data_IF_751327551191
#
_entry.id   IF_751327551191
#
_cell.length_a   1.000
_cell.length_b   1.000
_cell.length_c   1.000
_cell.angle_alpha   90.00
_cell.angle_beta   90.00
_cell.angle_gamma   90.00
#
_symmetry.space_group_name_H-M   'P 1'
#
loop_
_entity.id
_entity.type
_entity.pdbx_description
1 polymer ?
#
# COMPACT_ATOMS: atom_id res chain seq x y z
N UNK A 1 -5.92 -8.37 25.49
CA UNK A 1 -4.24 -8.45 25.51
C UNK A 1 -4.69 -7.90 23.81
N UNK A 2 -3.67 -6.94 23.45
CA UNK A 2 -3.53 -6.85 22.12
C UNK A 2 -2.77 -7.53 21.15
N UNK A 3 -3.33 -7.84 20.25
CA UNK A 3 -2.60 -8.72 19.24
C UNK A 3 -1.43 -8.21 18.44
N UNK A 4 -0.21 -8.81 18.61
CA UNK A 4 0.87 -8.44 17.85
C UNK A 4 0.73 -8.34 16.69
N UNK A 5 1.18 -7.79 16.43
CA UNK A 5 1.30 -7.99 14.30
C UNK A 5 1.48 -9.20 13.99
N UNK A 6 2.39 -9.92 14.33
CA UNK A 6 3.23 -11.43 13.66
C UNK A 6 1.40 -12.40 14.17
N UNK A 7 1.05 -11.49 15.57
CA UNK A 7 -0.34 -12.95 15.35
C UNK A 7 -1.64 -12.62 14.51
N UNK A 8 -1.42 -11.23 13.94
CA UNK A 8 -2.38 -10.53 12.84
C UNK A 8 -2.14 -11.35 11.19
N UNK A 9 -0.57 -11.70 11.54
CA UNK A 9 0.21 -11.81 10.29
C UNK A 9 -0.04 -13.32 9.86
N UNK A 10 0.12 -14.04 11.40
CA UNK A 10 -0.33 -15.87 11.37
C UNK A 10 -1.46 -15.92 10.60
N UNK A 11 -2.79 -15.74 11.32
CA UNK A 11 -4.10 -15.60 11.04
C UNK A 11 -4.19 -15.47 9.77
N UNK A 12 -3.71 -14.01 8.76
CA UNK A 12 -4.18 -14.38 7.53
C UNK A 12 -3.61 -15.45 6.71
N UNK A 13 -2.38 -16.47 6.94
CA UNK A 13 -1.45 -16.80 6.52
C UNK A 13 -2.50 -18.72 6.39
N UNK A 14 -2.64 -18.80 7.45
CA UNK A 14 -3.78 -20.16 8.13
C UNK A 14 -4.89 -20.42 7.23
N UNK A 15 -5.24 -18.88 7.21
CA UNK A 15 -6.54 -18.71 6.61
C UNK A 15 -7.11 -18.83 5.26
N UNK A 16 -5.69 -18.88 4.46
CA UNK A 16 -5.68 -18.84 3.10
C UNK A 16 -5.66 -17.79 2.37
N UNK A 17 -6.04 -16.72 2.83
CA UNK A 17 -5.85 -15.03 3.14
C UNK A 17 -4.66 -14.53 2.47
N UNK A 18 -4.86 -14.46 1.39
CA UNK A 18 -3.88 -13.83 0.56
C UNK A 18 -3.69 -12.29 0.68
N UNK A 19 -3.50 -11.77 2.26
CA UNK A 19 -3.05 -10.44 2.33
C UNK A 19 -1.44 -9.48 2.01
N UNK A 20 -2.27 -8.63 0.60
CA UNK A 20 -0.96 -8.20 0.00
C UNK A 20 -0.27 -6.89 0.78
N UNK A 21 -1.04 -6.77 2.06
CA UNK A 21 -0.62 -5.83 2.99
C UNK A 21 0.29 -6.29 4.24
N UNK A 22 0.38 -7.78 4.06
CA UNK A 22 1.24 -8.46 4.92
C UNK A 22 2.70 -8.54 4.34
N UNK A 23 3.57 -7.26 4.42
CA UNK A 23 4.89 -7.69 4.74
C UNK A 23 5.28 -8.57 5.74
N UNK A 24 6.14 -9.63 5.66
CA UNK A 24 7.24 -10.10 6.53
C UNK A 24 6.39 -11.52 7.04
N UNK A 25 6.03 -12.28 6.27
CA UNK A 25 6.28 -13.75 6.87
C UNK A 25 7.23 -13.92 6.72
N UNK A 26 8.80 -13.51 6.36
CA UNK A 26 9.39 -14.01 5.88
C UNK A 26 10.73 -13.62 6.59
N UNK A 27 10.98 -14.36 7.50
CA UNK A 27 12.44 -14.06 8.76
C UNK A 27 13.50 -13.89 7.09
N UNK A 28 14.31 -12.95 7.89
CA UNK A 28 15.14 -12.82 6.25
C UNK A 28 16.00 -14.30 6.40
N UNK A 29 16.09 -14.30 7.26
CA UNK A 29 16.66 -16.37 7.18
C UNK A 29 15.78 -17.66 6.28
N UNK A 30 14.76 -16.63 5.98
CA UNK A 30 13.93 -17.78 4.84
C UNK A 30 13.88 -17.25 3.28
N UNK A 31 14.94 -16.49 3.61
CA UNK A 31 14.50 -15.92 2.31
C UNK A 31 15.97 -16.79 1.24
N UNK A 32 15.34 -17.99 0.41
CA UNK A 32 15.87 -18.68 -0.45
C UNK A 32 16.03 -17.64 -1.81
N UNK A 33 17.37 -16.81 -2.11
CA UNK A 33 17.19 -15.80 -3.57
C UNK A 33 16.96 -17.48 -4.80
N UNK A 34 16.11 -17.19 -5.36
CA UNK A 34 15.71 -17.93 -6.34
C UNK A 34 15.81 -16.74 -7.47
N UNK A 35 16.58 -17.10 -8.07
CA UNK A 35 17.49 -16.06 -9.28
C UNK A 35 16.44 -15.27 -10.20
N UNK A 36 15.33 -14.93 -9.84
CA UNK A 36 14.53 -14.26 -10.77
C UNK A 36 12.99 -13.76 -9.89
N UNK A 37 13.19 -13.87 -8.55
CA UNK A 37 11.87 -13.50 -7.56
C UNK A 37 12.59 -12.67 -6.79
N UNK A 38 12.32 -11.29 -6.66
CA UNK A 38 12.66 -10.92 -5.82
C UNK A 38 11.30 -9.89 -5.34
N UNK A 39 10.88 -10.07 -4.39
CA UNK A 39 9.84 -10.07 -3.25
C UNK A 39 10.70 -10.53 -2.30
N UNK A 40 10.70 -9.40 -1.55
CA UNK A 40 10.83 -9.45 0.22
C UNK A 40 10.43 -8.36 0.77
N UNK A 41 9.31 -8.44 1.26
CA UNK A 41 8.80 -7.87 2.36
C UNK A 41 9.61 -8.51 3.55
N UNK A 42 10.26 -7.81 4.05
CA UNK A 42 10.75 -8.35 6.03
C UNK A 42 10.15 -7.67 6.59
N UNK A 43 9.52 -8.60 8.30
CA UNK A 43 9.04 -8.17 8.57
C UNK A 43 10.32 -8.02 9.87
N UNK A 44 10.47 -6.91 10.18
CA UNK A 44 11.74 -6.14 11.05
C UNK A 44 10.92 -5.82 12.30
N UNK A 45 10.09 -6.09 12.72
CA UNK A 45 8.96 -5.50 14.20
C UNK A 45 9.81 -5.71 15.54
N UNK A 46 10.66 -7.12 15.25
CA UNK A 46 11.75 -7.40 16.67
C UNK A 46 12.92 -6.62 16.26
N UNK A 47 13.29 -5.82 15.61
CA UNK A 47 14.69 -5.16 15.18
C UNK A 47 14.38 -3.98 16.15
N UNK A 48 14.90 -3.67 16.94
CA UNK A 48 15.11 -2.33 18.09
C UNK A 48 15.72 -0.85 17.18
N UNK A 49 16.13 -0.80 16.23
CA UNK A 49 16.79 0.31 15.43
C UNK A 49 16.70 -0.14 14.21
N UNK A 50 16.59 1.39 13.36
CA UNK A 50 16.46 1.27 12.12
C UNK A 50 17.77 0.68 11.27
N UNK A 51 18.87 0.60 11.58
CA UNK A 51 20.04 -0.18 11.31
C UNK A 51 19.84 -1.42 11.50
N UNK A 52 19.87 -2.04 12.57
CA UNK A 52 19.52 -3.60 12.22
C UNK A 52 17.92 -4.11 12.00
N UNK A 53 17.19 -3.26 11.28
CA UNK A 53 15.93 -3.78 10.67
C UNK A 53 16.71 -3.51 9.45
N UNK A 54 17.31 -2.96 8.43
CA UNK A 54 18.05 -2.56 7.38
C UNK A 54 18.60 -3.66 6.83
N UNK A 55 19.76 -3.98 8.12
CA UNK A 55 21.18 -5.11 7.89
C UNK A 55 19.73 -6.48 7.87
N UNK A 56 19.19 -6.78 8.70
CA UNK A 56 18.33 -8.10 8.78
C UNK A 56 17.74 -8.34 7.48
N UNK A 57 16.96 -7.17 6.65
CA UNK A 57 16.36 -7.42 4.93
C UNK A 57 17.43 -7.18 4.35
N UNK A 58 18.87 -6.82 4.47
CA UNK A 58 19.78 -7.61 3.25
C UNK A 58 19.60 -6.01 2.39
N UNK A 59 19.38 -4.72 3.32
CA UNK A 59 18.93 -3.20 2.52
C UNK A 59 19.87 -2.55 2.89
N UNK A 60 21.35 -2.73 3.49
CA UNK A 60 22.48 -2.04 3.23
C UNK A 60 23.51 -1.42 2.51
N UNK A 61 22.73 -2.06 1.32
CA UNK A 61 23.74 -2.17 -0.17
C UNK A 61 23.78 -0.64 -0.73
N UNK A 62 24.81 -0.54 -1.31
CA UNK A 62 24.78 0.87 -2.28
C UNK A 62 24.39 0.97 -3.52
N UNK A 63 23.95 2.04 -4.48
CA UNK A 63 23.62 2.19 -5.45
C UNK A 63 25.07 2.46 -6.54
N UNK A 64 25.99 1.08 -6.74
CA UNK A 64 27.02 1.85 -7.34
C UNK A 64 27.22 2.15 -9.24
N UNK A 65 27.69 3.43 -8.86
CA UNK A 65 27.90 3.97 -10.81
C UNK A 65 28.87 3.10 -11.46
N UNK A 66 28.81 2.64 -12.48
CA UNK A 66 29.44 1.78 -13.37
C UNK A 66 29.24 2.36 -14.77
N UNK A 67 30.40 2.69 -15.45
CA UNK A 67 30.39 3.13 -17.16
C UNK A 67 29.75 2.36 -17.66
N UNK A 68 29.00 2.92 -18.59
CA UNK A 68 27.91 2.43 -19.47
C UNK A 68 28.25 1.96 -20.61
N UNK A 69 28.06 0.98 -21.45
CA UNK A 69 28.73 -0.06 -22.40
C UNK A 69 27.43 -0.28 -23.39
N UNK A 70 27.83 -0.12 -24.59
CA UNK A 70 27.01 -0.42 -26.22
C UNK A 70 27.52 -1.60 -26.64
N UNK A 71 27.00 -2.50 -27.26
CA UNK A 71 27.62 -3.18 -28.56
C UNK A 71 27.50 -1.78 -29.51
N UNK A 72 28.60 -1.52 -30.55
CA UNK A 72 28.91 -0.97 -31.44
C UNK A 72 29.27 -2.18 -32.46
N UNK A 73 29.46 -1.85 -33.83
CA UNK A 73 29.83 -3.00 -35.17
C UNK A 73 30.94 -3.56 -34.62
N UNK A 74 32.29 -2.90 -34.16
CA UNK A 74 33.26 -3.48 -34.41
C UNK A 74 33.25 -4.41 -32.70
N UNK A 75 32.47 -4.46 -31.42
CA UNK A 75 32.45 -5.05 -30.07
C UNK A 75 32.27 -4.05 -29.21
N UNK A 76 32.09 -4.05 -27.87
CA UNK A 76 31.71 -3.07 -27.15
C UNK A 76 32.28 -1.96 -26.83
N UNK A 77 31.69 -0.92 -26.50
CA UNK A 77 31.74 0.91 -26.54
C UNK A 77 31.43 1.38 -25.43
N UNK A 78 32.28 2.05 -24.91
CA UNK A 78 31.99 2.79 -23.69
C UNK A 78 31.44 4.15 -24.01
N UNK A 79 29.60 4.07 -22.91
CA UNK A 79 29.19 5.39 -23.44
C UNK A 79 29.29 6.22 -22.40
N UNK A 80 29.67 7.79 -23.13
CA UNK A 80 29.41 8.90 -22.01
C UNK A 80 28.49 9.46 -22.50
N UNK A 81 27.04 8.80 -22.44
CA UNK A 81 25.70 9.82 -22.31
C UNK A 81 24.87 8.79 -21.46
N UNK A 82 25.61 7.67 -20.85
CA UNK A 82 24.68 7.38 -19.38
C UNK A 82 25.62 6.21 -19.25
N UNK A 83 25.73 5.88 -17.53
CA UNK A 83 26.24 5.16 -16.73
C UNK A 83 25.01 4.40 -16.37
N UNK A 84 25.97 3.08 -15.93
CA UNK A 84 24.64 1.83 -15.09
C UNK A 84 25.01 1.76 -13.63
N UNK A 85 23.92 1.76 -12.87
CA UNK A 85 24.00 1.60 -11.83
C UNK A 85 23.61 0.22 -11.16
N UNK A 86 24.62 -0.46 -10.48
CA UNK A 86 24.70 -2.19 -9.73
C UNK A 86 24.45 -1.94 -8.45
N UNK A 87 24.03 -2.80 -7.99
CA UNK A 87 23.43 -3.59 -6.45
C UNK A 87 25.26 -4.05 -5.65
N UNK A 88 25.25 -3.07 -4.99
CA UNK A 88 26.88 -3.62 -4.64
C UNK A 88 27.01 -4.80 -3.88
N UNK A 89 26.04 -5.19 -3.05
CA UNK A 89 26.05 -6.98 -2.42
C UNK A 89 25.46 -8.25 -3.28
N UNK A 90 25.53 -7.81 -4.76
CA UNK A 90 25.58 -8.94 -5.58
C UNK A 90 25.37 -8.37 -6.86
N UNK A 91 26.02 -7.12 -7.76
CA UNK A 91 26.25 -7.15 -8.55
C UNK A 91 24.75 -6.76 -9.56
N UNK A 92 23.48 -7.22 -9.45
CA UNK A 92 22.44 -7.12 -10.16
C UNK A 92 22.44 -5.83 -10.56
N UNK A 93 22.32 -5.37 -12.03
CA UNK A 93 22.03 -4.48 -12.60
C UNK A 93 20.60 -3.53 -12.67
N UNK A 94 20.84 -2.67 -12.09
CA UNK A 94 19.55 -1.74 -11.17
C UNK A 94 18.96 -1.10 -12.58
N UNK A 95 19.78 0.11 -13.00
CA UNK A 95 19.05 0.69 -14.59
C UNK A 95 20.30 1.39 -15.00
N UNK A 96 20.05 1.95 -16.65
CA UNK A 96 21.00 3.24 -16.88
C UNK A 96 20.35 4.78 -16.94
N UNK A 97 21.05 4.85 -16.78
CA UNK A 97 21.13 6.73 -15.93
C UNK A 97 22.11 7.70 -16.77
N UNK A 98 21.13 8.96 -17.08
CA UNK A 98 22.71 9.98 -17.32
C UNK A 98 23.44 9.97 -16.04
N UNK A 99 24.74 10.68 -17.24
CA UNK A 99 26.16 10.69 -15.71
C UNK A 99 26.18 11.52 -14.77
N UNK A 100 25.16 12.32 -14.76
CA UNK A 100 24.67 13.65 -13.65
C UNK A 100 23.66 13.08 -12.58
N UNK A 101 23.76 11.81 -12.63
CA UNK A 101 22.49 11.40 -11.99
C UNK A 101 23.20 10.98 -10.63
N UNK A 102 22.45 11.35 -9.24
CA UNK A 102 23.00 11.04 -8.03
C UNK A 102 21.73 10.12 -7.43
N UNK A 103 22.47 8.74 -6.94
CA UNK A 103 21.47 7.78 -6.36
C UNK A 103 21.12 8.06 -5.26
N UNK A 104 19.80 8.41 -4.62
CA UNK A 104 19.48 7.95 -3.09
C UNK A 104 19.71 6.86 -2.52
N UNK A 105 20.72 6.75 -1.51
CA UNK A 105 21.36 5.39 -0.65
C UNK A 105 20.26 4.98 -0.02
N UNK A 106 20.56 3.94 0.11
CA UNK A 106 19.74 3.04 1.24
C UNK A 106 19.81 3.39 2.56
N UNK A 107 21.50 3.75 2.61
CA UNK A 107 22.36 4.20 3.88
C UNK A 107 21.71 5.40 4.66
N UNK A 108 20.99 6.97 3.63
CA UNK A 108 20.89 7.76 3.38
C UNK A 108 19.03 7.88 3.77
N UNK A 109 18.44 7.06 3.44
CA UNK A 109 16.82 6.74 3.96
C UNK A 109 17.05 5.96 5.60
N UNK A 110 18.03 4.68 5.96
CA UNK A 110 18.10 4.55 7.66
C UNK A 110 18.60 5.27 7.74
N UNK A 111 19.56 6.21 8.15
CA UNK A 111 19.89 7.88 8.89
C UNK A 111 18.48 8.28 9.14
N UNK A 112 17.84 8.90 7.79
CA UNK A 112 16.65 9.85 7.88
C UNK A 112 16.18 9.43 9.05
N UNK A 113 15.57 7.83 8.65
CA UNK A 113 14.86 7.25 9.85
C UNK A 113 14.63 7.14 11.27
N UNK A 114 16.56 7.01 11.41
CA UNK A 114 17.50 6.88 12.73
C UNK A 114 17.12 8.64 13.03
N UNK A 115 17.11 9.66 12.67
CA UNK A 115 17.52 10.67 13.10
C UNK A 115 15.79 11.03 13.49
N UNK A 116 14.58 10.70 12.61
CA UNK A 116 13.55 10.62 13.31
C UNK A 116 12.79 10.45 14.10
N UNK A 117 14.03 8.98 14.90
CA UNK A 117 13.20 8.45 16.13
C UNK A 117 11.82 7.49 15.38
N UNK A 118 11.84 6.85 14.35
CA UNK A 118 11.22 6.15 13.70
C UNK A 118 11.07 4.96 14.13
N UNK A 119 10.10 4.06 14.41
CA UNK A 119 10.19 2.81 14.36
C UNK A 119 10.18 1.84 12.59
N UNK A 120 11.06 1.00 12.35
CA UNK A 120 10.71 0.61 10.93
C UNK A 120 9.99 -0.96 11.11
N UNK A 121 8.51 -1.09 10.61
CA UNK A 121 8.22 -2.39 10.80
C UNK A 121 8.22 -3.42 9.41
N UNK A 122 8.78 -3.08 8.26
CA UNK A 122 8.38 -3.46 6.97
C UNK A 122 9.90 -2.88 6.50
N UNK A 123 10.38 -3.72 5.96
CA UNK A 123 11.12 -3.32 4.78
C UNK A 123 10.87 -4.02 3.41
N UNK A 124 10.28 -3.66 2.29
CA UNK A 124 10.55 -4.50 0.80
C UNK A 124 11.05 -3.95 -0.18
N UNK A 125 11.77 -4.86 -0.47
CA UNK A 125 12.78 -4.48 -1.76
C UNK A 125 12.32 -5.66 -2.95
N UNK A 126 12.10 -4.82 -4.34
CA UNK A 126 11.55 -5.20 -5.76
C UNK A 126 12.70 -5.28 -6.44
N UNK A 127 12.38 -6.26 -7.72
CA UNK A 127 13.43 -6.33 -8.80
C UNK A 127 14.64 -6.84 -8.35
N UNK A 128 14.94 -7.18 -7.53
CA UNK A 128 16.81 -7.03 -7.04
C UNK A 128 17.19 -5.82 -6.19
N UNK A 129 16.02 -5.41 -5.92
CA UNK A 129 16.68 -3.55 -4.96
C UNK A 129 16.41 -2.43 -5.94
N UNK A 130 15.73 -2.82 -7.17
CA UNK A 130 15.76 -1.63 -7.71
C UNK A 130 14.51 -0.46 -7.37
N UNK A 131 14.37 -1.04 -6.57
CA UNK A 131 12.96 -0.29 -6.23
C UNK A 131 12.81 -1.04 -4.02
N UNK A 132 12.91 -0.07 -3.39
CA UNK A 132 12.77 -0.21 -2.06
C UNK A 132 11.36 0.91 -1.32
N UNK A 133 10.42 -0.10 -0.90
CA UNK A 133 9.60 0.67 0.34
C UNK A 133 10.13 0.27 1.85
N UNK A 134 9.95 1.52 2.53
CA UNK A 134 9.87 1.10 3.71
C UNK A 134 9.32 1.84 4.59
N UNK A 135 8.16 0.91 5.67
CA UNK A 135 7.23 1.49 6.80
C UNK A 135 7.57 1.13 7.99
N UNK A 136 7.14 2.91 7.89
CA UNK A 136 7.76 3.15 9.51
C UNK A 136 5.78 3.07 10.64
N UNK A 137 6.00 2.71 11.74
CA UNK A 137 4.92 3.22 12.59
C UNK A 137 4.73 4.31 13.14
N UNK A 138 3.73 5.21 13.06
CA UNK A 138 3.64 6.69 13.74
C UNK A 138 3.07 6.48 15.08
N UNK A 139 1.78 6.34 14.50
CA UNK A 139 0.64 6.69 15.99
C UNK A 139 -0.23 5.10 16.17
N UNK A 140 -1.19 5.18 16.86
CA UNK A 140 -2.12 4.32 17.27
C UNK A 140 -3.09 4.56 18.09
N UNK A 141 -4.62 4.85 17.71
CA UNK A 141 -5.31 4.77 18.38
C UNK A 141 -7.11 3.82 18.10
N UNK A 142 -7.53 3.80 19.11
CA UNK A 142 -8.74 2.77 18.67
C UNK A 142 -9.70 3.93 18.12
N UNK A 143 -10.80 3.20 17.92
CA UNK A 143 -11.84 3.57 16.76
C UNK A 143 -13.08 3.20 17.79
N UNK A 144 -12.96 1.99 18.72
CA UNK A 144 -13.85 1.99 18.94
C UNK A 144 -12.84 0.82 20.42
N UNK A 145 -13.37 0.72 21.59
CA UNK A 145 -12.66 -0.46 22.12
C UNK A 145 -11.90 -1.68 21.86
N UNK A 146 -10.89 -1.73 21.48
CA UNK A 146 -10.34 -3.31 21.53
C UNK A 146 -10.13 -3.31 19.67
N UNK A 147 -10.66 -1.92 18.90
CA UNK A 147 -10.57 -2.06 17.21
C UNK A 147 -9.17 -0.83 17.23
N UNK A 148 -8.54 -1.04 16.92
CA UNK A 148 -7.34 -0.56 16.85
C UNK A 148 -7.05 0.17 15.33
N UNK A 149 -6.75 1.39 15.18
CA UNK A 149 -5.97 1.74 13.85
C UNK A 149 -4.30 2.38 14.13
N UNK A 150 -3.56 2.09 13.71
CA UNK A 150 -2.20 2.73 13.06
C UNK A 150 -2.13 3.44 11.95
N UNK A 151 -1.29 4.32 11.95
CA UNK A 151 -0.43 5.67 11.26
C UNK A 151 0.27 5.64 11.00
N UNK A 152 0.79 5.41 9.51
CA UNK A 152 2.32 4.58 8.55
C UNK A 152 3.22 5.32 8.43
N UNK A 153 4.04 6.02 8.47
CA UNK A 153 4.74 6.76 6.92
C UNK A 153 5.68 5.80 6.29
N UNK A 154 5.32 5.74 5.24
CA UNK A 154 5.72 4.81 3.84
C UNK A 154 7.30 5.76 3.02
N UNK A 155 8.09 5.07 3.24
CA UNK A 155 9.67 6.22 2.21
C UNK A 155 9.33 5.07 1.25
N UNK A 156 10.10 5.44 0.20
CA UNK A 156 10.21 4.85 -1.17
C UNK A 156 11.33 5.50 -2.30
N UNK A 157 12.11 4.35 -2.63
CA UNK A 157 12.80 4.91 -3.54
C UNK A 157 12.94 4.09 -4.70
N UNK A 158 13.80 4.38 -6.33
CA UNK A 158 13.41 3.24 -7.19
C UNK A 158 15.31 3.88 -7.60
N UNK A 159 16.30 2.81 -8.07
CA UNK A 159 17.29 3.14 -8.39
C UNK A 159 16.98 2.48 -10.18
N UNK A 160 15.92 2.37 -10.66
CA UNK A 160 15.79 2.40 -12.18
C UNK A 160 15.34 3.22 -12.70
N UNK A 161 15.04 4.31 -12.40
CA UNK A 161 14.21 5.56 -12.36
C UNK A 161 12.45 5.43 -13.10
N UNK A 162 12.41 4.56 -12.77
CA UNK A 162 10.94 3.79 -12.48
C UNK A 162 9.92 4.94 -11.89
N UNK A 163 10.32 5.70 -10.98
CA UNK A 163 9.57 6.33 -9.73
C UNK A 163 10.91 7.48 -8.90
N UNK A 164 10.68 8.44 -8.85
CA UNK A 164 10.97 9.36 -7.62
C UNK A 164 11.00 8.61 -6.71
N UNK A 165 12.60 8.91 -5.39
CA UNK A 165 11.87 9.00 -4.12
C UNK A 165 10.68 9.65 -3.39
N UNK A 166 9.94 9.33 -2.61
CA UNK A 166 9.08 9.68 -2.39
C UNK A 166 8.23 9.17 -0.75
N UNK A 167 7.72 9.30 -0.48
CA UNK A 167 7.03 9.60 0.86
C UNK A 167 5.25 9.62 0.50
N UNK A 168 4.59 8.64 1.63
CA UNK A 168 3.43 8.72 1.93
C UNK A 168 2.70 8.84 3.21
N UNK A 169 1.69 8.88 3.73
CA UNK A 169 1.06 8.30 4.82
C UNK A 169 0.05 7.61 4.59
N UNK A 170 -0.32 6.22 5.39
CA UNK A 170 -1.31 5.26 5.64
C UNK A 170 -2.16 5.06 6.67
N UNK A 171 -3.07 4.99 6.65
CA UNK A 171 -3.47 4.59 8.47
C UNK A 171 -4.60 2.88 7.83
N UNK A 172 -4.15 2.22 8.84
CA UNK A 172 -4.60 0.64 8.44
C UNK A 172 -5.10 0.03 9.94
N UNK A 173 -6.30 -0.71 9.55
CA UNK A 173 -6.87 -1.18 10.96
C UNK A 173 -6.10 -2.24 11.14
N UNK A 174 -5.91 -2.35 12.92
CA UNK A 174 -4.86 -3.47 13.41
C UNK A 174 -5.17 -4.80 12.91
N UNK A 175 -6.60 -5.03 13.22
CA UNK A 175 -7.43 -6.41 13.60
C UNK A 175 -7.69 -7.18 12.26
N UNK A 176 -7.49 -6.72 10.87
CA UNK A 176 -7.62 -7.09 9.51
C UNK A 176 -6.59 -6.51 8.70
N UNK A 177 -5.87 -5.86 8.73
CA UNK A 177 -4.90 -4.95 7.87
C UNK A 177 -5.45 -4.19 6.71
N UNK A 178 -6.57 -3.78 6.99
CA UNK A 178 -7.16 -3.37 6.06
C UNK A 178 -6.77 -1.89 5.67
N UNK A 179 -6.75 -1.12 4.69
CA UNK A 179 -5.61 0.19 3.42
C UNK A 179 -7.38 1.09 4.09
N UNK A 180 -7.66 1.87 5.45
CA UNK A 180 -8.20 2.81 5.44
C UNK A 180 -8.29 3.86 5.07
N UNK A 181 -7.11 4.43 4.33
CA UNK A 181 -6.94 5.32 3.58
C UNK A 181 -5.54 5.74 3.03
N UNK A 182 -5.16 5.86 2.12
CA UNK A 182 -3.76 6.77 2.00
C UNK A 182 -3.73 8.09 1.81
N UNK A 183 -2.69 8.83 2.81
CA UNK A 183 -3.05 10.05 2.22
C UNK A 183 -1.96 11.02 1.85
N UNK A 184 -1.58 11.62 1.66
CA UNK A 184 -0.25 12.55 1.08
C UNK A 184 -0.70 13.64 1.50
N UNK A 185 0.05 14.26 2.99
CA UNK A 185 0.19 15.45 3.21
C UNK A 185 -0.47 16.41 2.89
N UNK A 186 -1.30 17.07 4.35
CA UNK A 186 -2.65 17.83 4.04
C UNK A 186 -1.72 19.40 2.94
N UNK A 187 -0.45 19.30 2.98
CA UNK A 187 -0.12 20.32 2.01
C UNK A 187 0.18 20.64 0.46
N UNK A 188 -0.87 19.66 -0.12
CA UNK A 188 -1.41 20.15 -1.48
C UNK A 188 -2.60 19.42 -1.82
N UNK A 189 -3.24 20.68 -2.01
CA UNK A 189 -4.88 20.18 -2.40
C UNK A 189 -4.82 19.68 -3.95
N UNK A 190 -3.76 19.43 -4.64
CA UNK A 190 -3.84 19.14 -6.03
C UNK A 190 -3.17 17.65 -5.88
N UNK A 191 -2.07 17.71 -5.06
CA UNK A 191 -0.99 15.96 -4.80
C UNK A 191 -2.00 14.86 -3.93
N UNK A 192 -3.46 15.50 -3.46
CA UNK A 192 -3.97 14.75 -2.24
C UNK A 192 -4.78 14.79 -2.79
N UNK A 193 -5.51 15.19 -3.78
CA UNK A 193 -6.64 14.45 -4.53
C UNK A 193 -6.54 13.39 -5.22
N UNK A 194 -5.05 13.20 -5.83
CA UNK A 194 -5.02 11.98 -7.06
C UNK A 194 -4.23 10.70 -6.22
N UNK A 195 -3.93 11.35 -5.06
CA UNK A 195 -3.01 9.79 -4.44
C UNK A 195 -1.88 9.53 -4.42
N UNK A 196 -1.55 10.52 -4.96
CA UNK A 196 0.25 10.75 -5.26
C UNK A 196 0.88 11.36 -4.01
N UNK A 197 1.95 10.65 -3.23
CA UNK A 197 2.85 11.16 -2.34
C UNK A 197 3.66 12.31 -2.57
N UNK A 198 3.79 12.58 -1.85
CA UNK A 198 5.48 13.55 -1.84
C UNK A 198 5.99 12.81 -2.64
N UNK A 199 7.09 13.08 -3.90
CA UNK A 199 7.79 12.72 -4.66
C UNK A 199 9.04 13.49 -5.09
N UNK A 200 10.27 13.30 -4.79
CA UNK A 200 11.07 14.16 -4.72
C UNK A 200 12.32 13.49 -5.88
N UNK A 201 12.91 14.17 -6.71
CA UNK A 201 13.78 13.72 -8.14
C UNK A 201 15.10 13.87 -7.01
N UNK A 202 16.39 12.74 -7.60
CA UNK A 202 17.48 12.46 -7.62
C UNK A 202 17.80 13.74 -8.30
N UNK A 203 18.17 14.41 -7.27
CA UNK A 203 18.95 15.69 -7.55
C UNK A 203 19.53 16.19 -6.24
N UNK A 204 21.00 16.60 -6.50
CA UNK A 204 22.18 17.32 -5.64
C UNK A 204 21.43 17.78 -4.49
N UNK A 205 20.25 17.65 -4.34
CA UNK A 205 19.74 18.97 -2.97
C UNK A 205 18.80 17.85 -2.07
N UNK A 206 18.50 16.75 -2.05
CA UNK A 206 17.91 15.72 -1.70
C UNK A 206 17.71 16.29 -0.03
N UNK A 207 18.84 16.73 0.69
CA UNK A 207 19.22 16.69 1.97
C UNK A 207 18.04 18.31 2.22
N UNK A 208 17.67 19.09 1.12
CA UNK A 208 16.64 20.38 1.62
C UNK A 208 15.21 19.60 1.63
N UNK A 209 14.89 18.60 1.23
CA UNK A 209 13.65 18.06 1.41
C UNK A 209 13.89 17.08 2.48
N UNK A 210 14.84 16.39 2.88
CA UNK A 210 14.61 15.45 4.23
C UNK A 210 14.73 16.88 5.41
N UNK A 211 14.87 17.59 5.57
CA UNK A 211 14.88 18.79 6.53
C UNK A 211 13.44 19.11 6.92
N UNK A 212 12.29 18.93 5.67
CA UNK A 212 11.21 19.77 5.73
C UNK A 212 10.12 17.92 6.73
N UNK A 213 10.63 16.93 6.40
CA UNK A 213 10.37 15.86 6.77
C UNK A 213 9.42 15.71 8.18
N UNK A 214 9.90 16.29 9.02
CA UNK A 214 9.87 16.31 10.43
C UNK A 214 8.45 16.93 10.75
N UNK A 215 8.63 17.86 9.91
CA UNK A 215 6.75 19.02 9.87
C UNK A 215 6.02 18.61 9.00
N UNK A 216 6.33 17.43 8.33
CA UNK A 216 5.22 17.08 8.09
C UNK A 216 4.32 15.84 8.62
N UNK A 217 5.42 15.29 9.30
CA UNK A 217 5.25 13.74 9.93
C UNK A 217 4.05 14.58 11.03
N UNK A 218 4.26 15.77 12.00
CA UNK A 218 3.79 16.21 12.80
C UNK A 218 2.19 16.59 12.59
N UNK A 219 2.28 17.53 10.46
CA UNK A 219 0.95 17.81 10.57
C UNK A 219 0.19 16.91 10.39
N UNK A 220 0.70 15.34 9.90
CA UNK A 220 0.16 14.47 9.64
C UNK A 220 -0.50 13.42 10.79
N UNK A 221 0.47 13.63 11.64
CA UNK A 221 -0.03 12.98 13.52
C UNK A 221 -1.18 13.86 14.01
N UNK A 222 -1.04 15.11 13.39
CA UNK A 222 -2.36 15.99 14.49
C UNK A 222 -3.49 15.51 13.24
N UNK A 223 -3.33 15.62 12.28
CA UNK A 223 -4.40 14.82 11.17
C UNK A 223 -5.10 13.92 11.52
N UNK A 224 -4.70 13.04 11.96
CA UNK A 224 -4.30 11.37 12.32
C UNK A 224 -5.66 11.28 13.34
N UNK A 225 -5.80 12.28 14.51
CA UNK A 225 -6.51 12.29 15.38
C UNK A 225 -7.83 12.31 15.06
N UNK A 226 -8.09 13.28 14.12
CA UNK A 226 -9.33 14.12 13.13
C UNK A 226 -9.74 12.85 12.33
N UNK A 227 -9.28 11.97 11.79
CA UNK A 227 -9.20 10.97 11.23
C UNK A 227 -9.80 9.98 11.71
N UNK A 228 -9.42 9.35 12.95
CA UNK A 228 -9.80 8.41 13.76
C UNK A 228 -11.28 8.83 14.53
N UNK A 229 -11.10 10.37 14.61
CA UNK A 229 -13.07 10.95 15.08
C UNK A 229 -13.95 10.39 14.23
N UNK A 230 -13.35 10.72 12.47
CA UNK A 230 -14.26 10.98 11.77
C UNK A 230 -14.62 9.11 11.29
N UNK A 231 -13.71 8.48 12.02
CA UNK A 231 -13.60 6.86 12.03
C UNK A 231 -14.97 6.23 13.09
N UNK A 232 -15.00 7.03 13.95
CA UNK A 232 -15.70 6.64 15.41
C UNK A 232 -16.69 7.20 15.18
N UNK A 233 -16.93 8.86 14.04
CA UNK A 233 -18.32 9.44 13.61
C UNK A 233 -19.02 7.94 12.89
N UNK A 234 -18.28 7.25 11.76
CA UNK A 234 -19.38 6.36 11.36
C UNK A 234 -19.73 5.08 12.16
N UNK A 235 -19.46 5.07 12.91
CA UNK A 235 -19.97 3.97 13.93
C UNK A 235 -21.16 3.77 14.55
N UNK A 236 -21.83 5.67 14.50
CA UNK A 236 -22.93 5.83 15.25
C UNK A 236 -23.78 6.00 14.15
N UNK A 237 -23.64 5.48 12.71
CA UNK A 237 -25.07 6.29 11.66
C UNK A 237 -24.81 4.72 11.22
N UNK A 238 -26.23 4.41 11.07
CA UNK A 238 -26.69 3.06 10.42
C UNK A 238 -26.93 3.04 9.25
N UNK A 239 -26.21 2.08 8.55
CA UNK A 239 -26.23 1.49 7.05
C UNK A 239 -27.83 1.26 6.11
N UNK A 240 -28.23 2.40 5.62
CA UNK A 240 -29.00 1.75 4.73
C UNK A 240 -28.94 1.14 3.54
N UNK A 241 -29.93 0.59 2.83
CA UNK A 241 -30.27 0.11 1.10
C UNK A 241 -29.19 1.01 0.67
N UNK A 242 -29.99 2.36 0.97
CA UNK A 242 -29.72 3.50 -0.46
C UNK A 242 -28.39 4.03 0.09
N UNK A 243 -27.87 3.90 1.18
CA UNK A 243 -26.66 4.59 1.44
C UNK A 243 -25.69 3.44 0.83
N UNK A 244 -25.71 2.14 0.97
CA UNK A 244 -25.06 1.27 0.49
C UNK A 244 -24.65 1.55 -0.84
N UNK A 245 -26.20 1.26 -1.72
CA UNK A 245 -26.31 1.29 -2.63
C UNK A 245 -25.30 2.22 -3.78
N UNK A 246 -25.91 4.27 -3.05
CA UNK A 246 -25.23 5.50 -3.85
C UNK A 246 -23.80 5.42 -3.35
N UNK A 247 -22.84 4.92 -2.17
CA UNK A 247 -21.53 4.80 -1.73
C UNK A 247 -20.92 3.71 -2.47
N UNK A 248 -21.56 3.01 -3.36
CA UNK A 248 -20.78 1.54 -4.10
C UNK A 248 -20.98 2.24 -5.82
N UNK A 249 -22.27 2.96 -5.71
CA UNK A 249 -22.61 3.54 -7.32
C UNK A 249 -21.19 4.31 -7.47
N UNK A 250 -21.00 5.27 -6.67
CA UNK A 250 -20.04 5.98 -6.15
C UNK A 250 -18.16 5.93 -6.09
N UNK A 251 -18.16 4.86 -5.51
CA UNK A 251 -16.84 4.11 -5.73
C UNK A 251 -16.66 3.60 -6.75
N UNK A 252 -17.59 3.08 -7.46
CA UNK A 252 -17.61 2.04 -8.68
C UNK A 252 -17.39 2.54 -10.03
N UNK A 253 -17.72 3.81 -9.96
CA UNK A 253 -18.12 4.51 -11.14
C UNK A 253 -17.78 4.65 -12.28
N UNK A 254 -15.95 4.46 -12.60
CA UNK A 254 -15.50 3.91 -13.92
C UNK A 254 -15.87 2.53 -13.80
N UNK A 255 -16.25 1.74 -13.47
CA UNK A 255 -16.31 0.49 -13.81
C UNK A 255 -17.68 -0.20 -13.87
N UNK A 256 -18.86 0.60 -13.36
CA UNK A 256 -20.21 0.49 -13.98
C UNK A 256 -20.32 1.52 -15.07
N UNK A 257 -19.65 2.30 -15.72
CA UNK A 257 -19.41 3.34 -16.85
C UNK A 257 -19.27 2.15 -18.28
N UNK A 258 -18.11 1.13 -17.63
CA UNK A 258 -17.77 0.29 -18.92
C UNK A 258 -18.87 -0.90 -18.94
N UNK A 259 -19.60 -1.17 -20.32
CA UNK A 259 -19.98 -2.50 -20.67
C UNK A 259 -19.57 -3.61 -20.59
N UNK A 260 -20.79 -4.79 -20.25
CA UNK A 260 -20.36 -5.92 -20.05
C UNK A 260 -21.11 -6.91 -21.27
N UNK A 261 -20.36 -8.18 -21.41
CA UNK A 261 -20.97 -8.86 -22.75
C UNK A 261 -22.06 -9.62 -21.67
N UNK A 262 -23.21 -9.58 -22.74
CA UNK A 262 -24.87 -10.52 -21.70
C UNK A 262 -24.28 -11.66 -22.55
N UNK A 263 -24.44 -12.50 -21.38
CA UNK A 263 -23.65 -13.85 -21.64
C UNK A 263 -24.83 -14.43 -22.79
N UNK A 264 -26.34 -14.38 -21.91
CA UNK A 264 -27.29 -14.94 -22.44
C UNK A 264 -28.24 -14.67 -23.54
N UNK A 265 -27.99 -13.24 -24.18
CA UNK A 265 -28.35 -12.76 -25.77
C UNK A 265 -26.93 -13.00 -26.46
N UNK A 266 -25.78 -13.11 -26.12
CA UNK A 266 -24.58 -13.44 -26.82
C UNK A 266 -25.03 -14.58 -27.31
N UNK A 267 -25.10 -15.54 -26.27
CA UNK A 267 -25.31 -17.14 -27.20
C UNK A 267 -26.48 -17.37 -27.66
N UNK A 268 -27.94 -16.52 -27.72
CA UNK A 268 -28.75 -16.70 -28.29
C UNK A 268 -28.61 -16.17 -30.06
N UNK A 269 -27.95 -14.97 -29.89
CA UNK A 269 -27.76 -14.43 -31.16
C UNK A 269 -26.31 -14.86 -32.00
N UNK A 270 -25.34 -15.55 -31.44
CA UNK A 270 -24.10 -15.63 -31.70
C UNK A 270 -23.02 -14.70 -32.21
N UNK A 271 -23.27 -13.73 -31.30
CA UNK A 271 -22.96 -12.21 -31.77
C UNK A 271 -22.96 -11.70 -30.28
N UNK A 272 -21.58 -11.14 -29.94
CA UNK A 272 -21.39 -10.40 -28.43
C UNK A 272 -22.21 -9.23 -28.49
N UNK A 273 -23.10 -9.48 -28.08
CA UNK A 273 -24.01 -8.37 -27.02
C UNK A 273 -23.55 -7.59 -26.06
N UNK A 274 -23.83 -6.38 -26.15
CA UNK A 274 -23.45 -5.44 -24.39
C UNK A 274 -24.32 -5.73 -23.82
N UNK A 275 -25.02 -4.94 -22.32
CA UNK A 275 -25.53 -4.44 -21.89
C UNK A 275 -24.77 -3.51 -20.49
N UNK A 276 -25.23 -2.62 -19.82
CA UNK A 276 -25.03 -1.88 -19.10
C UNK A 276 -24.53 -2.76 -17.86
N UNK A 277 -23.64 -2.24 -16.94
CA UNK A 277 -23.27 -3.03 -15.84
C UNK A 277 -24.07 -2.71 -14.73
N UNK A 278 -24.21 -3.39 -13.90
CA UNK A 278 -24.90 -2.93 -12.04
C UNK A 278 -23.71 -3.51 -11.22
N UNK A 279 -24.41 -3.33 -9.91
CA UNK A 279 -23.62 -3.12 -9.14
C UNK A 279 -23.38 -4.72 -8.79
N UNK A 280 -24.39 -5.26 -8.93
CA UNK A 280 -24.20 -6.92 -8.62
C UNK A 280 -22.93 -7.62 -9.81
N UNK A 281 -22.98 -7.08 -10.92
CA UNK A 281 -21.74 -6.98 -12.20
C UNK A 281 -20.25 -6.76 -11.29
N UNK A 282 -20.24 -5.94 -10.04
CA UNK A 282 -18.81 -6.06 -9.30
C UNK A 282 -18.44 -7.13 -8.93
N UNK A 283 -16.83 -7.14 -9.08
CA UNK A 283 -16.52 -8.16 -8.75
C UNK A 283 -16.04 -8.24 -7.43
N UNK A 284 -16.54 -9.12 -6.63
CA UNK A 284 -16.31 -9.07 -4.97
C UNK A 284 -17.88 -8.47 -4.03
N UNK A 285 -18.44 -8.45 -5.16
CA UNK A 285 -19.83 -7.77 -4.03
C UNK A 285 -20.76 -8.62 -3.52
N UNK A 286 -20.63 -10.06 -3.70
CA UNK A 286 -21.25 -11.00 -2.62
C UNK A 286 -20.17 -11.47 -1.51
N UNK A 287 -18.91 -10.93 -1.64
CA UNK A 287 -17.91 -11.02 -0.58
C UNK A 287 -18.10 -9.63 0.30
N UNK A 288 -18.03 -8.68 -0.11
CA UNK A 288 -18.51 -7.27 0.33
C UNK A 288 -19.62 -7.82 1.53
N UNK A 289 -20.90 -8.05 0.52
CA UNK A 289 -22.02 -8.63 1.47
C UNK A 289 -21.79 -9.59 2.47
N UNK A 290 -21.12 -10.55 2.22
CA UNK A 290 -20.94 -11.52 2.93
C UNK A 290 -20.00 -11.01 4.34
N UNK A 291 -18.81 -10.08 4.55
CA UNK A 291 -17.96 -9.66 5.36
C UNK A 291 -19.22 -8.33 6.25
N UNK A 292 -20.26 -7.74 5.69
CA UNK A 292 -21.05 -7.60 6.24
C UNK A 292 -21.76 -7.97 7.34
N UNK A 293 -22.16 -8.97 6.23
CA UNK A 293 -22.83 -9.70 7.32
C UNK A 293 -22.48 -10.35 8.52
N UNK A 294 -21.02 -10.91 8.35
CA UNK A 294 -21.03 -11.47 9.34
C UNK A 294 -20.40 -10.90 10.59
N UNK A 295 -20.69 -11.69 12.02
CA UNK A 295 -20.68 -11.17 13.35
C UNK A 295 -18.88 -11.45 13.58
N UNK A 296 -18.60 -11.61 12.03
CA UNK A 296 -16.56 -11.50 12.67
C UNK A 296 -15.61 -10.46 11.43
N UNK A 297 -16.21 -9.16 10.95
CA UNK A 297 -16.02 -8.67 10.49
C UNK A 297 -14.56 -8.37 10.81
N UNK A 298 -13.76 -9.03 11.54
CA UNK A 298 -12.35 -8.82 11.90
C UNK A 298 -11.63 -10.54 11.36
N UNK A 299 -12.63 -10.96 11.24
CA UNK A 299 -11.97 -12.83 11.34
C UNK A 299 -11.34 -13.36 12.62
N UNK A 300 -12.05 -12.17 13.91
CA UNK A 300 -11.54 -12.80 14.78
C UNK A 300 -12.40 -13.41 15.90
N UNK A 301 -13.74 -13.52 15.94
CA UNK A 301 -15.04 -13.53 16.71
C UNK A 301 -15.33 -12.55 17.05
N UNK A 302 -14.83 -11.53 17.13
CA UNK A 302 -15.49 -10.32 17.94
C UNK A 302 -16.16 -9.37 17.18
N UNK A 303 -17.09 -8.65 17.04
CA UNK A 303 -17.64 -7.45 16.47
C UNK A 303 -16.69 -6.36 17.37
N UNK A 304 -15.95 -6.02 16.39
CA UNK A 304 -15.00 -5.04 16.80
C UNK A 304 -15.53 -3.69 15.85
N UNK A 305 -16.73 -3.77 15.41
CA UNK A 305 -17.22 -2.92 14.44
C UNK A 305 -17.89 -1.60 15.11
N UNK A 306 -18.52 -2.40 16.55
CA UNK A 306 -19.84 -1.72 16.93
C UNK A 306 -19.43 -0.65 18.33
N UNK A 307 -19.91 0.38 18.13
CA UNK A 307 -19.48 1.36 19.42
C UNK A 307 -20.57 0.93 20.56
N UNK A 308 -20.26 0.88 21.88
CA UNK A 308 -21.39 0.44 23.05
C UNK A 308 -22.45 1.30 22.63
N UNK A 309 -22.75 2.56 22.11
CA UNK A 309 -23.71 3.05 21.79
C UNK A 309 -24.52 3.31 20.76
N UNK A 310 -23.77 2.81 20.06
CA UNK A 310 -23.85 2.54 18.58
C UNK A 310 -24.41 1.63 17.44
N UNK A 311 -25.46 1.73 16.55
CA UNK A 311 -25.96 0.28 15.91
C UNK A 311 -25.09 -0.88 15.11
N UNK A 312 -25.32 -2.10 15.54
CA UNK A 312 -24.36 -2.77 14.95
C UNK A 312 -24.19 -3.17 13.31
N UNK A 313 -25.04 -2.49 12.95
CA UNK A 313 -25.29 -1.95 11.18
C UNK A 313 -24.97 -0.99 11.16
N UNK A 314 -23.34 -0.34 10.80
CA UNK A 314 -23.04 1.07 10.81
C UNK A 314 -22.12 0.91 9.77
N UNK A 315 -21.66 2.57 9.49
CA UNK A 315 -21.22 2.92 8.26
C UNK A 315 -20.16 2.01 8.12
N UNK A 316 -19.52 2.22 9.51
CA UNK A 316 -18.06 2.00 9.31
C UNK A 316 -17.37 0.17 9.46
N UNK A 317 -19.02 -0.48 9.78
CA UNK A 317 -19.06 -2.10 9.28
C UNK A 317 -18.84 -1.83 7.84
N UNK A 318 -19.49 -1.23 7.24
CA UNK A 318 -19.84 -1.33 5.53
C UNK A 318 -18.40 -1.05 5.13
N UNK A 319 -17.49 0.17 5.72
CA UNK A 319 -16.79 0.65 5.35
C UNK A 319 -15.56 -0.32 5.66
N UNK A 320 -15.11 -1.00 6.16
CA UNK A 320 -14.46 -2.27 6.67
C UNK A 320 -14.71 -3.71 5.42
N UNK A 321 -15.77 -3.82 4.86
CA UNK A 321 -15.84 -5.06 4.55
C UNK A 321 -15.88 -4.72 2.82
N UNK A 322 -16.21 -3.26 2.60
CA UNK A 322 -15.42 -2.76 0.90
C UNK A 322 -13.87 -2.92 1.11
N UNK A 323 -13.07 -2.11 2.39
CA UNK A 323 -12.49 -2.22 2.06
C UNK A 323 -11.16 -3.40 2.37
N UNK A 324 -11.43 -4.95 2.81
CA UNK A 324 -11.28 -5.60 2.73
C UNK A 324 -11.38 -6.15 1.52
N UNK A 325 -12.26 -6.67 1.22
CA UNK A 325 -12.22 -6.77 -0.52
C UNK A 325 -11.26 -6.13 -1.35
N UNK A 326 -11.45 -4.70 -1.59
CA UNK A 326 -10.28 -3.60 -1.96
C UNK A 326 -9.15 -4.26 -1.55
N UNK A 327 -8.43 -4.28 0.14
CA UNK A 327 -7.29 -4.57 -0.09
C UNK A 327 -6.77 -5.79 0.02
N UNK A 328 -7.31 -7.17 0.24
CA UNK A 328 -7.65 -8.29 0.08
C UNK A 328 -7.59 -9.07 -1.44
N UNK A 329 -8.80 -8.87 -1.42
CA UNK A 329 -9.35 -9.79 -2.52
C UNK A 329 -9.28 -9.68 -3.87
N UNK A 330 -8.85 -8.11 -4.16
CA UNK A 330 -9.03 -7.62 -5.56
C UNK A 330 -8.10 -8.34 -6.22
N UNK A 331 -8.55 -8.58 -7.57
CA UNK A 331 -7.70 -9.37 -8.54
C UNK A 331 -6.70 -8.16 -9.29
N UNK A 332 -5.25 -9.35 -9.33
CA UNK A 332 -4.49 -8.59 -10.06
C UNK A 332 -3.70 -8.80 -11.18
N UNK A 333 -3.21 -8.26 -11.94
CA UNK A 333 -2.95 -9.26 -12.78
C UNK A 333 -1.80 -9.52 -12.92
N UNK A 334 -1.07 -10.72 -13.45
CA UNK A 334 0.64 -11.35 -12.92
C UNK A 334 0.30 -13.06 -13.35
N UNK A 335 1.83 -13.22 -14.07
CA UNK A 335 1.82 -14.60 -14.21
C UNK A 335 1.76 -15.92 -12.83
N UNK A 336 2.24 -14.62 -11.67
CA UNK A 336 2.83 -15.69 -10.51
C UNK A 336 2.40 -14.88 -9.76
N UNK A 337 2.11 -15.41 -8.02
CA UNK A 337 2.12 -14.87 -6.87
C UNK A 337 2.82 -13.31 -6.75
N UNK A 338 3.68 -13.32 -7.03
CA UNK A 338 4.36 -12.31 -6.66
C UNK A 338 4.34 -11.39 -7.39
N UNK A 339 4.46 -11.10 -8.82
CA UNK A 339 3.80 -10.38 -9.31
C UNK A 339 2.65 -9.51 -9.07
N UNK A 340 1.78 -10.54 -8.94
CA UNK A 340 0.04 -9.98 -8.71
C UNK A 340 0.10 -9.50 -6.99
N UNK A 341 0.55 -9.93 -6.16
CA UNK A 341 1.08 -9.18 -4.70
C UNK A 341 1.91 -7.67 -5.13
N UNK A 342 3.14 -7.65 -6.02
CA UNK A 342 3.50 -6.13 -6.17
C UNK A 342 2.66 -5.13 -7.32
N UNK A 343 1.78 -5.85 -8.38
CA UNK A 343 0.64 -5.08 -8.97
C UNK A 343 -0.42 -4.65 -8.12
N UNK A 344 -0.68 -5.78 -7.19
CA UNK A 344 -2.12 -4.94 -5.99
C UNK A 344 -1.79 -3.77 -4.84
N UNK A 345 -0.16 -4.24 -4.56
CA UNK A 345 1.12 -3.18 -3.73
C UNK A 345 0.74 -1.71 -4.38
N UNK A 346 1.69 -1.80 -5.58
CA UNK A 346 1.59 -0.69 -6.17
C UNK A 346 0.15 0.26 -6.56
N UNK A 347 -0.91 -0.50 -6.69
CA UNK A 347 -2.63 0.01 -7.08
C UNK A 347 -2.94 0.37 -5.35
N UNK A 348 -2.74 -0.08 -4.51
CA UNK A 348 -3.15 0.73 -2.67
C UNK A 348 -2.20 1.65 -2.71
N UNK A 349 -1.14 1.36 -2.99
CA UNK A 349 0.18 3.12 -2.55
C UNK A 349 -0.39 4.20 -3.64
N UNK A 350 -0.45 3.62 -4.87
CA UNK A 350 -0.75 4.96 -5.79
C UNK A 350 -1.37 4.97 -7.09
N UNK A 351 -2.69 3.78 -7.09
CA UNK A 351 -3.22 3.53 -7.94
C UNK A 351 -4.60 3.52 -7.99
N UNK A 352 -5.64 2.78 -8.48
CA UNK A 352 -7.04 2.43 -8.35
C UNK A 352 -7.51 2.12 -6.94
N UNK A 353 -6.76 1.40 -6.39
CA UNK A 353 -7.42 1.10 -5.21
C UNK A 353 -7.32 1.89 -4.22
N UNK A 354 -6.09 2.97 -3.97
CA UNK A 354 -6.08 4.00 -3.05
C UNK A 354 -7.12 5.06 -3.51
N UNK A 355 -7.47 5.07 -4.88
CA UNK A 355 -8.61 5.86 -4.87
C UNK A 355 -9.71 5.70 -4.83
N UNK A 356 -9.90 4.52 -4.69
CA UNK A 356 -10.78 3.60 -4.43
C UNK A 356 -11.75 4.00 -2.39
N UNK A 357 -10.28 3.35 -2.25
CA UNK A 357 -10.41 3.49 -0.72
C UNK A 357 -10.89 5.01 -0.60
N UNK A 358 -10.01 6.02 -0.71
CA UNK A 358 -10.66 7.34 -0.03
C UNK A 358 -11.69 7.62 -0.85
N UNK A 359 -12.27 7.70 -1.61
CA UNK A 359 -13.71 7.78 -2.39
C UNK A 359 -14.40 7.34 -1.61
N UNK A 360 -14.27 5.87 -0.67
CA UNK A 360 -15.58 4.97 -0.31
C UNK A 360 -15.53 5.66 1.32
N UNK A 361 -14.00 6.63 1.82
CA UNK A 361 -14.32 6.60 3.02
C UNK A 361 -14.67 8.43 3.01
N UNK A 362 -14.51 9.19 1.61
CA UNK A 362 -14.85 10.54 1.74
C UNK A 362 -16.56 10.18 1.24
N UNK A 363 -16.98 9.66 0.54
CA UNK A 363 -18.43 9.17 0.71
C UNK A 363 -19.12 9.19 1.77
N UNK A 364 -18.80 7.72 2.48
CA UNK A 364 -18.90 7.64 3.79
C UNK A 364 -19.15 8.68 4.77
N UNK A 365 -17.99 9.68 4.43
CA UNK A 365 -18.18 11.11 5.45
C UNK A 365 -18.99 12.20 5.05
N UNK A 366 -19.68 11.90 3.95
CA UNK A 366 -20.84 12.80 3.80
C UNK A 366 -22.35 12.65 4.29
N UNK A 367 -22.52 11.35 5.38
CA UNK A 367 -23.51 11.22 5.65
C UNK A 367 -23.65 10.99 6.72
N UNK A 368 -22.50 11.84 7.42
CA UNK A 368 -22.58 11.88 9.58
C UNK A 368 -22.19 13.52 9.70
#
# INVERSE_FOLDING_TARGET
MPFTNNQVNQSFVNDGFRAPMVYGKYKASDYKQTTNESICGFDVTDQTTPQAAFESANALWTADKREGWYMGQDGPVQSKEFISLVNSSNDAWLGNHSPHYEPVQNTTLCELITDLGLTVENILQMNNGKKIYIQCSLDQKDVVEGDSVRHYLHLYNSHNASQSMGLFFSTRRLACANALGTFTGSLSTRASRQGKGLKFRHVKNVNNWVANIPQLIDLETKAFAGQVEDLRRLTRVKLTKEIAKQTLETVFAESLAKPIIDKDKTKQEGKNVYRARTIEDITGIDRMRSHFSSKQNTGYGMDLTSSPDGPTDNLYRFMNSVTQVLTHESPSRGQNRIIRTQARLNSLYHGDLSKRVNCLRETLLTYV
#
